data_IF_713168378230
#
_entry.id   IF_713168378230
#
_cell.length_a   1.000
_cell.length_b   1.000
_cell.length_c   1.000
_cell.angle_alpha   90.00
_cell.angle_beta   90.00
_cell.angle_gamma   90.00
#
_symmetry.space_group_name_H-M   'P 1'
#
loop_
_entity.id
_entity.type
_entity.pdbx_description
1 polymer ?
#
# COMPACT_ATOMS: atom_id res chain seq x y z
N UNK A 1 7.88 18.71 -8.36
CA UNK A 1 8.31 17.95 -7.47
C UNK A 1 7.57 16.22 -7.38
N UNK A 2 6.99 16.23 -6.83
CA UNK A 2 6.63 14.86 -6.92
C UNK A 2 6.39 14.23 -8.89
N UNK A 3 5.75 14.66 -9.57
CA UNK A 3 6.06 14.01 -10.83
C UNK A 3 7.08 13.72 -11.28
N UNK A 4 8.04 14.54 -10.98
CA UNK A 4 9.97 14.56 -11.12
C UNK A 4 10.09 12.96 -10.69
N UNK A 5 9.65 13.20 -8.80
CA UNK A 5 10.14 11.61 -8.16
C UNK A 5 9.89 10.41 -9.37
N UNK A 6 8.07 10.63 -9.89
CA UNK A 6 7.62 9.57 -9.93
C UNK A 6 8.64 9.06 -11.07
N UNK A 7 8.67 10.16 -12.35
CA UNK A 7 9.46 9.67 -13.63
C UNK A 7 11.09 9.66 -13.29
N UNK A 8 11.49 9.61 -12.00
CA UNK A 8 12.84 9.18 -11.81
C UNK A 8 12.95 7.63 -11.24
N UNK A 9 11.81 7.27 -10.61
CA UNK A 9 11.62 6.16 -9.93
C UNK A 9 11.18 5.12 -11.17
N UNK A 10 10.40 5.77 -12.30
CA UNK A 10 10.00 5.08 -13.31
C UNK A 10 11.18 4.63 -13.84
N UNK A 11 12.23 5.23 -14.55
CA UNK A 11 13.64 5.41 -15.18
C UNK A 11 14.32 4.17 -13.89
N UNK A 12 14.58 4.35 -13.17
CA UNK A 12 15.20 3.54 -12.53
C UNK A 12 14.46 2.35 -11.87
N UNK A 13 13.10 1.86 -13.13
CA UNK A 13 12.63 0.40 -13.01
C UNK A 13 12.00 0.14 -12.00
N UNK A 14 11.74 1.24 -10.97
CA UNK A 14 10.76 0.70 -10.07
C UNK A 14 9.22 0.18 -9.75
N UNK A 15 9.01 -0.33 -9.17
CA UNK A 15 7.72 -1.54 -9.46
C UNK A 15 6.53 -0.28 -9.59
N UNK A 16 6.66 0.28 -7.55
CA UNK A 16 5.33 1.53 -7.61
C UNK A 16 6.33 2.16 -6.41
N UNK A 17 5.04 3.34 -6.49
CA UNK A 17 5.35 4.34 -5.74
C UNK A 17 4.33 3.97 -4.65
N UNK A 18 4.50 4.01 -3.49
CA UNK A 18 3.25 4.49 -2.07
C UNK A 18 3.33 5.95 -1.40
N UNK A 19 1.94 6.34 -1.94
CA UNK A 19 1.90 7.56 -1.21
C UNK A 19 0.96 7.57 0.03
N UNK A 20 1.91 7.96 1.04
CA UNK A 20 0.85 7.76 2.33
C UNK A 20 -0.46 8.80 2.42
N UNK A 21 -0.64 8.81 2.94
CA UNK A 21 -1.95 9.91 3.34
C UNK A 21 -2.52 9.55 4.93
N UNK A 22 -3.28 10.35 5.34
CA UNK A 22 -4.04 10.34 7.10
C UNK A 22 -5.39 11.27 6.83
N UNK A 23 -6.30 11.16 7.76
CA UNK A 23 -7.40 11.93 7.99
C UNK A 23 -7.28 13.21 8.82
N UNK A 24 -5.55 13.25 9.58
CA UNK A 24 -5.67 14.25 10.72
C UNK A 24 -4.30 15.30 10.26
N UNK A 25 -3.94 15.85 10.86
CA UNK A 25 -3.04 16.81 10.98
C UNK A 25 -1.60 16.02 11.29
N UNK A 26 -0.08 16.28 10.53
CA UNK A 26 0.56 15.32 11.07
C UNK A 26 1.19 15.58 12.36
N UNK A 27 1.60 14.50 13.06
CA UNK A 27 2.44 14.28 14.40
C UNK A 27 3.25 13.54 14.71
N UNK A 28 4.07 13.70 15.70
CA UNK A 28 5.15 13.09 16.00
C UNK A 28 4.25 11.95 17.04
N UNK A 29 3.25 12.32 17.55
CA UNK A 29 2.23 11.48 18.29
C UNK A 29 1.65 10.79 17.72
N UNK A 30 1.77 9.16 17.27
CA UNK A 30 0.86 8.76 16.42
C UNK A 30 -0.93 8.26 16.79
N UNK A 31 -1.00 9.00 17.96
CA UNK A 31 -2.38 8.78 18.51
C UNK A 31 -3.10 9.95 18.83
N UNK A 32 -2.31 11.30 18.70
CA UNK A 32 -2.69 12.58 18.96
C UNK A 32 -2.45 13.81 17.95
N UNK A 33 -3.02 14.26 18.25
CA UNK A 33 -2.42 15.74 17.42
C UNK A 33 -1.02 16.46 18.40
N UNK A 34 -0.17 17.37 18.24
CA UNK A 34 0.87 17.40 18.94
C UNK A 34 0.76 19.27 19.02
N UNK A 35 1.31 20.33 19.16
CA UNK A 35 1.13 21.47 18.83
C UNK A 35 2.27 21.88 18.32
N UNK A 36 3.09 21.13 17.84
CA UNK A 36 4.35 22.08 17.51
C UNK A 36 4.44 22.70 15.88
N UNK A 37 4.41 24.19 15.72
CA UNK A 37 4.64 24.58 14.69
C UNK A 37 6.12 25.02 13.75
N UNK A 38 7.29 23.79 14.10
CA UNK A 38 8.06 24.02 13.29
C UNK A 38 8.35 22.88 11.78
N UNK A 39 7.25 21.81 12.08
CA UNK A 39 6.80 20.79 11.25
C UNK A 39 5.98 20.63 10.12
N UNK A 40 6.12 20.20 8.60
CA UNK A 40 4.95 20.34 8.01
C UNK A 40 4.11 19.39 8.46
N UNK A 41 2.67 20.17 8.44
CA UNK A 41 1.65 19.79 9.19
C UNK A 41 0.53 19.16 8.08
N UNK A 42 0.44 19.46 6.64
CA UNK A 42 -0.34 19.19 5.99
C UNK A 42 -0.34 18.20 4.76
N UNK A 43 -0.94 17.46 4.22
CA UNK A 43 -0.24 16.61 3.44
C UNK A 43 -1.65 16.89 2.06
N UNK A 44 -1.48 16.81 0.49
CA UNK A 44 -2.54 16.18 -0.36
C UNK A 44 -3.13 15.06 0.09
N UNK A 45 -4.42 14.19 -0.89
CA UNK A 45 -5.17 13.72 -1.04
C UNK A 45 -4.23 12.61 -2.09
N UNK A 46 -3.59 11.30 -1.33
CA UNK A 46 -2.99 10.48 -2.06
C UNK A 46 -3.63 9.71 -3.15
N UNK A 47 -4.78 9.84 -3.58
CA UNK A 47 -5.96 9.20 -4.47
C UNK A 47 -5.70 10.32 -5.64
N UNK A 48 -5.81 11.41 -5.39
CA UNK A 48 -5.72 12.62 -6.20
C UNK A 48 -4.63 13.17 -6.45
N UNK A 49 -3.35 12.70 -5.68
CA UNK A 49 -1.85 12.94 -6.76
C UNK A 49 -2.30 11.77 -7.40
N UNK A 50 -2.22 10.54 -6.96
CA UNK A 50 -1.65 9.19 -7.81
C UNK A 50 -2.62 9.10 -9.13
N UNK A 51 -3.95 9.96 -9.12
CA UNK A 51 -4.20 10.46 -10.20
C UNK A 51 -3.77 11.38 -11.40
N UNK A 52 -3.21 12.55 -10.78
CA UNK A 52 -2.48 13.46 -11.54
C UNK A 52 -1.46 13.12 -12.31
N UNK A 53 -0.40 12.42 -11.32
CA UNK A 53 0.95 11.74 -11.78
C UNK A 53 0.80 10.57 -13.11
N UNK A 54 -0.23 9.72 -12.56
CA UNK A 54 -0.32 8.63 -13.29
C UNK A 54 0.11 8.64 -14.82
N UNK A 55 -0.88 9.66 -15.62
CA UNK A 55 -0.79 9.69 -16.94
C UNK A 55 0.65 10.57 -17.38
N UNK A 56 1.50 10.76 -17.10
CA UNK A 56 2.87 11.50 -16.91
C UNK A 56 3.88 10.33 -17.31
N UNK A 57 3.80 9.09 -16.52
CA UNK A 57 4.46 7.52 -16.61
C UNK A 57 3.79 6.56 -17.72
N UNK A 58 4.66 5.52 -17.92
CA UNK A 58 3.83 4.49 -18.65
C UNK A 58 4.34 3.30 -17.84
N UNK A 59 4.66 2.74 -16.99
CA UNK A 59 5.18 1.61 -16.52
C UNK A 59 4.72 1.74 -14.45
N UNK A 60 5.44 2.27 -14.15
CA UNK A 60 5.53 2.00 -12.82
C UNK A 60 4.03 2.62 -12.09
N UNK A 61 3.58 1.84 -11.31
CA UNK A 61 2.47 1.65 -10.20
C UNK A 61 2.20 2.81 -9.48
N UNK A 62 1.50 2.92 -9.25
CA UNK A 62 0.59 4.01 -8.15
C UNK A 62 -0.18 3.39 -7.00
N UNK A 63 -0.05 3.28 -5.59
CA UNK A 63 -0.45 2.69 -4.71
C UNK A 63 -0.61 3.56 -3.57
N UNK A 64 -1.76 4.31 -3.04
CA UNK A 64 -2.07 5.52 -2.29
C UNK A 64 -2.52 4.80 -1.11
N UNK A 65 -2.19 5.28 0.00
CA UNK A 65 -3.15 5.19 1.19
C UNK A 65 -4.28 5.78 1.16
N UNK A 66 -5.37 4.83 1.68
CA UNK A 66 -6.42 5.28 2.20
C UNK A 66 -6.98 4.84 3.59
N UNK A 67 -7.59 5.63 4.64
CA UNK A 67 -8.02 5.15 5.81
C UNK A 67 -9.57 4.68 5.58
N UNK A 68 -9.45 3.14 6.09
CA UNK A 68 -10.81 2.44 5.44
C UNK A 68 -11.95 2.54 6.85
N UNK A 69 -11.71 3.00 8.30
CA UNK A 69 -12.13 3.02 9.33
C UNK A 69 -13.79 4.27 9.42
N UNK A 70 -13.08 5.25 8.58
CA UNK A 70 -14.31 6.43 8.51
C UNK A 70 -14.52 6.70 7.24
N UNK A 71 -14.00 6.62 6.03
CA UNK A 71 -14.54 6.49 4.83
C UNK A 71 -15.23 5.61 3.74
N UNK A 72 -16.00 6.00 2.74
CA UNK A 72 -16.83 4.42 2.54
C UNK A 72 -16.79 4.30 1.43
N UNK A 73 -16.60 2.41 1.67
CA UNK A 73 -15.88 1.76 0.56
C UNK A 73 -16.64 1.64 -0.92
N UNK A 74 -17.98 2.26 -1.12
CA UNK A 74 -18.47 2.43 -2.41
C UNK A 74 -17.83 3.56 -3.08
N UNK A 75 -17.28 4.70 -2.57
CA UNK A 75 -16.64 5.95 -2.84
C UNK A 75 -15.62 5.44 -3.35
N UNK A 76 -14.38 4.91 -2.39
CA UNK A 76 -13.23 4.41 -2.71
C UNK A 76 -13.03 3.28 -3.88
N UNK A 77 -14.15 2.64 -3.91
CA UNK A 77 -13.99 1.57 -5.14
C UNK A 77 -13.74 2.24 -6.21
N UNK A 78 -14.85 3.29 -6.38
CA UNK A 78 -14.96 3.83 -7.42
C UNK A 78 -13.55 4.79 -7.87
N UNK A 79 -13.20 5.55 -7.37
CA UNK A 79 -12.07 5.92 -6.95
C UNK A 79 -10.92 5.41 -7.36
N UNK A 80 -10.41 4.42 -6.81
CA UNK A 80 -9.70 3.39 -7.33
C UNK A 80 -9.54 2.69 -8.89
N UNK A 81 -10.92 2.20 -9.21
CA UNK A 81 -11.23 1.56 -10.37
C UNK A 81 -10.94 2.67 -11.16
N UNK A 82 -11.27 4.46 -11.05
CA UNK A 82 -10.41 5.44 -12.21
C UNK A 82 -9.14 5.09 -12.40
N UNK A 83 -9.04 5.79 -11.20
CA UNK A 83 -7.26 5.83 -11.32
C UNK A 83 -6.64 4.25 -11.84
N UNK A 84 -7.51 2.99 -11.63
CA UNK A 84 -6.94 2.22 -12.98
C UNK A 84 -6.97 2.40 -14.38
N UNK A 85 -8.13 2.77 -14.34
CA UNK A 85 -8.41 3.20 -16.36
C UNK A 85 -7.37 4.19 -16.32
N UNK A 86 -7.02 5.74 -15.27
CA UNK A 86 -6.29 6.59 -15.67
C UNK A 86 -4.77 6.35 -15.87
N UNK A 87 -4.52 5.18 -15.14
CA UNK A 87 -2.94 4.73 -15.47
C UNK A 87 -2.88 3.77 -16.29
N UNK A 88 -3.80 3.09 -16.96
CA UNK A 88 -4.07 1.76 -17.91
C UNK A 88 -3.48 0.48 -17.30
N UNK A 89 -4.01 0.19 -15.74
CA UNK A 89 -4.09 -1.14 -15.19
C UNK A 89 -2.83 -0.83 -14.17
N UNK A 90 -2.63 0.66 -13.55
CA UNK A 90 -1.20 0.65 -13.01
C UNK A 90 -1.20 0.82 -11.82
N UNK A 91 -2.79 0.83 -11.19
CA UNK A 91 -3.33 1.33 -9.72
C UNK A 91 -3.45 0.23 -8.84
N UNK A 92 -2.96 0.32 -7.35
CA UNK A 92 -3.45 -0.79 -6.08
C UNK A 92 -3.59 0.75 -5.76
N UNK A 93 -4.09 0.15 -4.39
CA UNK A 93 -4.05 0.73 -2.92
C UNK A 93 -3.26 0.29 -1.68
N UNK A 94 -3.02 1.19 -0.81
CA UNK A 94 -2.79 0.68 0.66
C UNK A 94 -4.31 1.08 1.39
N UNK A 95 -4.50 0.13 2.43
CA UNK A 95 -5.18 0.02 3.06
C UNK A 95 -4.52 0.30 4.49
N UNK A 96 -5.58 1.44 5.31
CA UNK A 96 -4.72 1.71 6.30
C UNK A 96 -6.02 1.63 7.45
N UNK A 97 -6.23 1.22 8.76
CA UNK A 97 -6.86 0.89 9.39
C UNK A 97 -6.94 2.21 10.21
N UNK A 98 -7.76 3.43 10.02
CA UNK A 98 -7.82 4.56 10.91
C UNK A 98 -7.62 4.37 12.82
N UNK A 99 -6.99 5.05 13.40
CA UNK A 99 -7.10 4.75 15.16
C UNK A 99 -7.23 6.04 16.03
N UNK A 100 -7.16 7.05 15.20
CA UNK A 100 -7.24 8.58 15.60
C UNK A 100 -9.03 8.94 16.29
N UNK A 101 -8.86 9.36 17.30
CA UNK A 101 -9.93 9.90 17.83
C UNK A 101 -10.59 11.18 16.99
N UNK A 102 -9.05 11.78 16.93
CA UNK A 102 -9.43 13.40 15.82
C UNK A 102 -9.73 13.23 14.19
N UNK A 103 -9.28 11.97 13.79
CA UNK A 103 -10.26 11.75 12.18
C UNK A 103 -11.20 11.08 12.19
N UNK A 104 -11.60 10.40 13.43
CA UNK A 104 -13.29 10.01 13.25
C UNK A 104 -13.90 11.50 13.42
N UNK A 105 -13.41 12.45 14.52
CA UNK A 105 -14.76 13.49 14.67
C UNK A 105 -14.81 14.19 13.53
N UNK A 106 -13.63 14.41 12.49
CA UNK A 106 -14.07 14.97 10.81
C UNK A 106 -15.76 14.47 10.47
N UNK A 107 -16.03 12.96 10.63
CA UNK A 107 -17.02 12.14 9.95
C UNK A 107 -18.06 12.54 10.63
N UNK A 108 -18.02 12.48 12.39
CA UNK A 108 -19.12 12.29 12.97
C UNK A 108 -20.35 11.43 12.81
N UNK A 109 -19.33 9.87 12.58
CA UNK A 109 -20.84 8.92 12.54
C UNK A 109 -20.14 7.93 13.58
N UNK A 110 -19.63 7.81 14.14
CA UNK A 110 -19.29 7.26 15.54
C UNK A 110 -17.79 7.63 16.36
N UNK A 111 -18.16 8.14 17.54
CA UNK A 111 -16.87 8.19 18.58
C UNK A 111 -16.08 7.09 18.42
N UNK A 112 -14.85 7.73 18.50
CA UNK A 112 -13.75 6.30 18.75
C UNK A 112 -13.20 6.81 19.91
N UNK A 113 -12.71 5.40 20.49
CA UNK A 113 -11.89 5.53 21.69
C UNK A 113 -10.26 6.66 21.55
N UNK A 114 -10.18 6.74 22.26
CA UNK A 114 -8.41 7.73 22.53
C UNK A 114 -7.55 6.08 22.20
N UNK A 115 -7.00 5.74 21.65
CA UNK A 115 -5.70 5.06 21.73
C UNK A 115 -4.71 5.47 22.35
N UNK A 116 -4.00 4.75 23.35
CA UNK A 116 -3.16 5.17 23.67
C UNK A 116 -1.89 4.30 24.45
N UNK A 117 -0.64 4.80 23.67
CA UNK A 117 0.48 3.60 23.82
C UNK A 117 0.70 3.00 25.11
N UNK A 118 0.74 3.28 26.10
CA UNK A 118 0.42 2.91 27.45
C UNK A 118 -0.71 1.88 27.98
N UNK A 119 -1.74 1.83 27.05
CA UNK A 119 -3.00 0.98 27.13
C UNK A 119 -3.33 -0.01 25.91
N UNK A 120 -1.97 -0.13 25.30
CA UNK A 120 -2.02 -0.90 24.32
C UNK A 120 -2.74 -2.57 24.49
N UNK A 121 -1.70 -2.43 25.38
CA UNK A 121 -2.07 -4.26 25.92
C UNK A 121 -3.11 -4.41 27.14
N UNK A 122 -4.04 -3.53 26.94
CA UNK A 122 -5.23 -3.46 27.88
C UNK A 122 -6.44 -4.33 27.22
N UNK A 123 -7.09 -5.22 27.28
CA UNK A 123 -7.88 -6.57 26.61
C UNK A 123 -8.96 -5.67 25.39
N UNK A 124 -9.49 -4.61 26.76
CA UNK A 124 -10.24 -3.66 25.67
C UNK A 124 -9.84 -3.06 24.56
N UNK A 125 -8.41 -2.50 24.48
CA UNK A 125 -7.95 -1.92 23.72
C UNK A 125 -7.39 -2.72 22.72
N UNK A 126 -7.63 -4.15 22.59
CA UNK A 126 -7.25 -5.08 21.70
C UNK A 126 -8.14 -5.33 21.24
N UNK A 127 -9.53 -5.37 21.80
CA UNK A 127 -10.39 -5.68 20.87
C UNK A 127 -10.88 -4.90 20.04
N UNK A 128 -10.72 -3.63 20.49
CA UNK A 128 -11.09 -2.22 19.66
C UNK A 128 -10.05 -2.20 18.65
N UNK A 129 -8.93 -2.55 18.73
CA UNK A 129 -7.80 -3.05 16.85
C UNK A 129 -8.34 -3.63 16.62
N UNK A 130 -8.80 -5.26 17.05
CA UNK A 130 -9.31 -6.02 16.68
C UNK A 130 -10.26 -5.87 15.25
N UNK A 131 -11.35 -5.25 16.00
CA UNK A 131 -12.39 -4.93 15.02
C UNK A 131 -11.84 -3.52 14.18
N UNK A 132 -10.90 -2.71 14.15
CA UNK A 132 -10.95 -1.82 12.87
C UNK A 132 -10.49 -2.37 11.90
N UNK A 133 -9.36 -3.76 12.21
CA UNK A 133 -8.85 -4.60 11.41
C UNK A 133 -9.54 -5.47 11.16
N UNK A 134 -10.75 -5.63 11.51
CA UNK A 134 -11.63 -6.99 10.80
C UNK A 134 -12.79 -6.04 9.61
N UNK A 135 -13.03 -4.23 10.69
CA UNK A 135 -13.43 -3.49 9.54
C UNK A 135 -12.74 -3.49 8.14
N UNK A 136 -11.45 -3.51 8.64
CA UNK A 136 -10.48 -2.74 7.06
C UNK A 136 -10.67 -4.47 6.34
N UNK A 137 -10.97 -5.52 7.11
CA UNK A 137 -10.84 -6.64 6.13
C UNK A 137 -12.34 -6.73 4.96
N UNK A 138 -13.17 -6.42 5.77
CA UNK A 138 -14.92 -6.00 5.05
C UNK A 138 -14.87 -5.13 4.48
N UNK A 139 -14.32 -4.04 4.56
CA UNK A 139 -13.67 -3.39 3.67
C UNK A 139 -13.97 -3.42 2.30
N UNK A 140 -12.38 -4.24 2.35
CA UNK A 140 -11.20 -4.75 1.14
C UNK A 140 -12.26 -5.67 0.40
N UNK A 141 -13.10 -6.64 0.87
CA UNK A 141 -14.21 -7.32 0.61
C UNK A 141 -15.07 -6.66 -0.21
N UNK A 142 -15.63 -5.46 0.56
CA UNK A 142 -16.54 -4.85 -0.26
C UNK A 142 -16.36 -3.98 -1.50
N UNK A 143 -14.72 -3.12 -1.69
CA UNK A 143 -13.91 -3.22 -2.67
C UNK A 143 -13.86 -4.18 -4.17
N UNK A 144 -13.72 -5.17 -3.09
CA UNK A 144 -13.29 -6.51 -4.61
C UNK A 144 -15.00 -6.85 -5.19
N UNK A 145 -15.18 -6.83 -4.45
CA UNK A 145 -17.18 -7.38 -4.65
C UNK A 145 -17.07 -6.26 -5.79
N UNK A 146 -17.06 -5.08 -5.35
CA UNK A 146 -17.79 -3.58 -6.47
C UNK A 146 -16.80 -3.33 -7.78
N UNK A 147 -15.49 -4.46 -7.50
CA UNK A 147 -14.38 -4.42 -8.75
C UNK A 147 -14.74 -5.34 -10.19
N UNK A 148 -15.81 -6.24 -9.46
CA UNK A 148 -15.99 -7.83 -10.29
C UNK A 148 -17.73 -7.48 -10.39
N UNK A 149 -18.22 -6.58 -9.83
CA UNK A 149 -19.95 -6.42 -9.94
C UNK A 149 -20.33 -5.57 -11.42
N UNK A 150 -19.63 -5.87 -12.69
CA UNK A 150 -19.54 -5.58 -13.72
C UNK A 150 -18.53 -6.52 -14.35
N UNK A 151 -19.22 -7.57 -15.16
CA UNK A 151 -18.53 -8.35 -16.36
C UNK A 151 -17.78 -8.10 -17.30
N UNK A 152 -16.56 -8.39 -17.45
CA UNK A 152 -15.45 -7.95 -18.69
C UNK A 152 -16.43 -7.50 -20.12
N UNK A 153 -17.35 -8.10 -20.36
CA UNK A 153 -18.33 -8.15 -21.83
C UNK A 153 -19.81 -7.32 -21.32
N UNK A 154 -19.70 -6.91 -19.86
CA UNK A 154 -20.89 -6.09 -19.63
C UNK A 154 -21.62 -4.80 -20.65
N UNK A 155 -20.38 -3.96 -21.29
CA UNK A 155 -20.68 -2.98 -22.22
C UNK A 155 -20.50 -3.94 -23.69
N UNK A 156 -21.47 -3.68 -24.14
CA UNK A 156 -21.99 -4.36 -25.61
C UNK A 156 -22.03 -3.24 -26.86
N UNK A 157 -22.50 -1.98 -26.55
CA UNK A 157 -22.41 -0.89 -27.12
C UNK A 157 -22.97 -1.48 -28.46
N UNK A 158 -24.21 -1.77 -28.86
CA UNK A 158 -24.71 -2.28 -29.50
C UNK A 158 -25.41 -1.87 -30.70
N UNK A 159 -25.19 -1.06 -31.52
CA UNK A 159 -25.87 0.48 -32.52
C UNK A 159 -26.99 -0.20 -32.84
N UNK A 160 -26.97 -1.50 -33.64
CA UNK A 160 -28.46 -2.21 -34.25
C UNK A 160 -29.42 -2.34 -32.91
N UNK A 161 -29.10 -2.48 -32.27
CA UNK A 161 -30.42 -2.76 -31.08
C UNK A 161 -30.62 -1.02 -29.85
N UNK A 162 -29.60 -0.20 -30.12
CA UNK A 162 -29.68 0.48 -29.27
C UNK A 162 -29.30 0.37 -27.41
N UNK A 163 -28.58 -0.79 -27.40
CA UNK A 163 -28.38 -1.23 -26.32
C UNK A 163 -26.72 -1.19 -26.06
N UNK A 164 -26.18 0.00 -24.35
CA UNK A 164 -25.59 -0.02 -24.78
C UNK A 164 -24.78 -0.78 -23.16
N UNK A 165 -25.02 -1.51 -22.32
CA UNK A 165 -24.90 -2.72 -21.58
C UNK A 165 -25.59 -3.78 -21.78
N UNK A 166 -25.40 -5.36 -21.09
CA UNK A 166 -26.13 -6.72 -20.93
C UNK A 166 -26.22 -6.26 -19.41
N UNK A 167 -27.78 -5.86 -18.66
CA UNK A 167 -28.08 -6.11 -17.65
C UNK A 167 -27.71 -6.97 -16.70
N UNK A 168 -28.30 -8.19 -17.45
CA UNK A 168 -27.59 -9.67 -16.62
C UNK A 168 -26.10 -9.54 -16.33
N UNK A 169 -25.28 -8.76 -16.63
CA UNK A 169 -23.72 -8.70 -16.35
C UNK A 169 -23.47 -7.55 -15.70
N UNK A 170 -24.27 -7.53 -15.02
CA UNK A 170 -24.28 -6.65 -14.20
C UNK A 170 -25.02 -6.84 -12.70
N UNK A 171 -24.12 -6.97 -11.81
CA UNK A 171 -24.15 -7.70 -10.39
C UNK A 171 -24.29 -6.73 -9.05
N UNK A 172 -25.79 -7.08 -7.83
CA UNK A 172 -25.82 -6.20 -6.92
C UNK A 172 -24.88 -7.13 -6.41
N UNK A 173 -24.16 -6.58 -5.05
CA UNK A 173 -23.45 -7.32 -4.27
C UNK A 173 -23.33 -7.70 -3.00
N UNK A 174 -25.23 -6.67 -2.83
CA UNK A 174 -25.90 -7.17 -1.58
C UNK A 174 -24.71 -7.42 -0.33
N UNK A 175 -23.94 -6.74 -0.10
CA UNK A 175 -23.14 -6.71 1.45
C UNK A 175 -23.66 -6.36 2.10
N UNK A 176 -23.68 -7.19 3.48
CA UNK A 176 -24.49 -7.10 4.66
C UNK A 176 -23.45 -7.48 5.43
N UNK A 177 -22.68 -6.21 6.39
CA UNK A 177 -21.07 -6.44 7.66
C UNK A 177 -22.10 -5.81 8.37
N UNK A 178 -21.12 -5.85 9.82
CA UNK A 178 -21.07 -5.35 11.07
C UNK A 178 -20.90 -3.76 10.90
N UNK A 179 -20.53 -3.47 10.08
CA UNK A 179 -20.13 -2.08 10.13
C UNK A 179 -20.88 -1.09 9.06
N UNK A 180 -21.07 -1.87 7.71
CA UNK A 180 -21.79 -1.32 6.87
C UNK A 180 -22.20 -2.44 6.06
N UNK A 181 -23.38 -1.69 5.00
CA UNK A 181 -23.84 -2.51 4.08
C UNK A 181 -24.24 -1.49 2.50
N UNK A 182 -23.51 -2.40 1.69
CA UNK A 182 -23.62 -1.42 0.32
C UNK A 182 -23.95 -3.13 -0.68
N UNK A 183 -25.42 -2.02 -1.46
CA UNK A 183 -25.91 -2.67 -2.24
C UNK A 183 -25.56 -3.30 -3.84
N UNK A 184 -24.41 -2.37 -3.90
CA UNK A 184 -24.05 -2.52 -5.44
C UNK A 184 -24.99 -2.17 -6.74
N UNK A 185 -24.79 -2.28 -8.05
CA UNK A 185 -23.44 -3.00 -8.55
C UNK A 185 -22.46 -0.84 -8.36
N UNK A 186 -21.19 -1.38 -8.96
CA UNK A 186 -20.40 -0.14 -9.21
C UNK A 186 -21.05 0.65 -10.21
N UNK A 187 -20.81 1.59 -10.22
CA UNK A 187 -21.28 2.93 -11.32
C UNK A 187 -20.01 2.74 -12.32
N UNK A 188 -18.25 2.31 -12.11
CA UNK A 188 -17.77 2.27 -12.78
C UNK A 188 -17.03 0.86 -13.65
N UNK A 189 -17.17 0.41 -14.94
CA UNK A 189 -16.77 -0.88 -14.84
C UNK A 189 -16.14 -1.27 -14.02
N UNK A 190 -15.54 -2.61 -14.72
CA UNK A 190 -14.66 -3.40 -13.91
C UNK A 190 -13.23 -2.77 -14.39
N UNK A 191 -12.50 -2.95 -13.55
CA UNK A 191 -10.74 -2.18 -13.92
C UNK A 191 -10.13 -3.03 -14.84
N UNK A 192 -9.11 -2.21 -15.53
CA UNK A 192 -8.65 -2.88 -16.76
C UNK A 192 -7.59 -4.27 -15.83
N UNK A 193 -7.01 -4.31 -14.73
CA UNK A 193 -6.49 -5.23 -14.26
C UNK A 193 -7.61 -6.06 -13.63
N UNK A 194 -8.81 -6.00 -13.68
CA UNK A 194 -9.76 -6.70 -12.99
C UNK A 194 -9.62 -6.51 -11.35
N UNK A 195 -8.97 -6.64 -10.41
CA UNK A 195 -8.48 -6.27 -9.49
C UNK A 195 -7.29 -5.46 -9.32
N UNK A 196 -7.39 -4.45 -9.00
CA UNK A 196 -6.53 -3.66 -8.59
C UNK A 196 -5.45 -4.02 -7.21
N UNK A 197 -4.29 -3.51 -7.31
CA UNK A 197 -3.57 -4.55 -5.96
C UNK A 197 -4.04 -3.81 -4.97
N UNK A 198 -4.32 -4.65 -3.75
CA UNK A 198 -4.34 -4.82 -2.54
C UNK A 198 -2.92 -4.18 -1.60
N UNK A 199 -2.85 -3.76 -0.77
CA UNK A 199 -1.38 -3.77 -0.15
C UNK A 199 -1.90 -3.52 1.29
N UNK A 200 -1.11 -3.76 2.61
CA UNK A 200 -1.01 -3.77 3.74
C UNK A 200 0.22 -3.46 4.62
N UNK A 201 -0.25 -2.43 5.95
CA UNK A 201 0.75 -2.96 6.58
C UNK A 201 1.12 -3.28 7.90
N UNK A 202 1.68 -3.78 8.21
CA UNK A 202 1.20 -4.72 9.67
C UNK A 202 2.95 -4.59 10.46
N UNK A 203 2.75 -4.90 11.99
CA UNK A 203 3.62 -4.80 12.52
C UNK A 203 3.58 -5.48 13.87
N UNK A 204 2.42 -6.59 13.85
CA UNK A 204 1.79 -7.55 15.01
C UNK A 204 0.96 -8.36 14.54
N UNK A 205 0.20 -9.35 15.00
CA UNK A 205 -0.38 -10.83 14.93
C UNK A 205 -1.54 -9.59 14.12
N UNK A 206 -2.26 -9.22 14.68
CA UNK A 206 -3.40 -8.65 14.20
C UNK A 206 -3.48 -7.96 12.89
N UNK A 207 -2.73 -7.38 12.24
CA UNK A 207 -2.00 -6.53 10.79
C UNK A 207 -1.71 -7.57 10.21
N UNK A 208 -1.07 -8.36 10.38
CA UNK A 208 -0.29 -10.01 9.75
C UNK A 208 -2.18 -10.39 9.28
N UNK A 209 -2.77 -10.80 10.24
CA UNK A 209 -4.39 -11.19 9.88
C UNK A 209 -5.06 -10.86 8.73
N UNK A 210 -5.13 -9.08 8.48
CA UNK A 210 -5.44 -8.01 7.79
C UNK A 210 -4.63 -8.82 6.23
N UNK A 211 -3.38 -8.83 6.55
CA UNK A 211 -2.57 -9.08 5.07
C UNK A 211 -2.98 -10.63 4.65
N UNK A 212 -2.92 -11.28 5.83
CA UNK A 212 -3.47 -13.09 5.17
C UNK A 212 -4.91 -12.64 4.59
N UNK A 213 -5.68 -12.38 4.77
CA UNK A 213 -7.12 -12.25 4.68
C UNK A 213 -6.97 -11.42 3.40
N UNK A 214 -6.84 -10.51 3.45
CA UNK A 214 -7.26 -9.36 2.63
C UNK A 214 -6.01 -8.71 1.06
N UNK A 215 -4.52 -8.90 1.68
CA UNK A 215 -4.27 -8.20 0.65
C UNK A 215 -3.47 -8.96 -0.32
N UNK A 216 -2.61 -8.28 -1.50
CA UNK A 216 -2.05 -9.18 -2.38
C UNK A 216 -0.33 -8.62 -2.14
N UNK A 217 -0.18 -7.23 -1.22
CA UNK A 217 1.48 -7.11 -0.67
C UNK A 217 1.20 -6.97 0.67
N UNK A 218 1.56 -7.24 1.55
CA UNK A 218 2.26 -6.90 2.98
C UNK A 218 3.48 -6.37 3.04
N UNK A 219 3.37 -5.49 3.78
CA UNK A 219 4.02 -4.62 4.38
C UNK A 219 4.69 -4.95 5.53
N UNK A 220 5.82 -5.41 5.87
CA UNK A 220 6.32 -5.57 7.27
C UNK A 220 7.57 -5.14 7.63
N UNK A 221 7.99 -4.85 8.95
CA UNK A 221 9.22 -3.93 9.10
C UNK A 221 9.99 -4.88 10.64
N UNK A 222 10.54 -6.00 9.63
CA UNK A 222 11.76 -6.91 10.11
C UNK A 222 12.65 -6.16 10.43
N UNK A 223 13.11 -6.45 11.62
CA UNK A 223 15.05 -5.87 12.15
C UNK A 223 15.88 -6.54 12.07
N UNK A 224 15.86 -7.43 11.66
CA UNK A 224 17.16 -8.47 10.97
C UNK A 224 16.32 -9.73 9.72
N UNK A 225 17.09 -10.84 9.45
CA UNK A 225 16.92 -11.64 8.55
C UNK A 225 16.18 -12.91 9.43
N UNK A 226 16.45 -13.36 10.54
CA UNK A 226 15.76 -14.18 11.35
C UNK A 226 14.46 -13.70 11.83
N UNK A 227 14.32 -12.36 12.16
CA UNK A 227 12.63 -11.56 12.08
C UNK A 227 11.78 -11.31 11.09
N UNK A 228 12.40 -11.23 9.92
CA UNK A 228 11.93 -11.68 8.71
C UNK A 228 11.22 -12.80 8.32
N UNK A 229 11.93 -13.82 8.71
CA UNK A 229 11.74 -15.35 8.40
C UNK A 229 10.45 -15.69 9.94
N UNK A 230 10.75 -15.36 10.98
CA UNK A 230 9.56 -15.67 11.75
C UNK A 230 8.22 -14.62 10.94
N UNK A 231 8.26 -13.22 10.84
CA UNK A 231 7.10 -12.31 10.21
C UNK A 231 6.87 -13.34 9.26
N UNK A 232 7.39 -13.73 8.26
CA UNK A 232 7.01 -14.55 7.16
C UNK A 232 6.05 -16.11 7.29
N UNK A 233 6.58 -16.46 8.36
CA UNK A 233 6.09 -17.48 8.32
C UNK A 233 4.80 -17.56 9.57
N UNK A 234 4.56 -16.37 9.89
CA UNK A 234 3.06 -16.01 10.69
C UNK A 234 2.26 -15.60 9.62
N UNK A 235 2.77 -14.94 8.77
CA UNK A 235 1.94 -14.50 7.71
C UNK A 235 1.36 -15.69 6.53
N UNK A 236 2.48 -16.56 6.60
CA UNK A 236 2.14 -17.99 5.91
C UNK A 236 0.74 -19.05 6.64
N UNK A 237 1.36 -18.47 7.76
CA UNK A 237 0.14 -19.34 8.54
C UNK A 237 -1.29 -18.56 8.66
N UNK A 238 -1.03 -17.52 9.15
CA UNK A 238 -2.49 -16.87 8.71
C UNK A 238 -3.33 -16.93 7.85
N UNK A 239 -2.48 -16.74 6.38
CA UNK A 239 -2.71 -17.19 5.13
C UNK A 239 -3.29 -18.04 4.92
N UNK A 240 -3.20 -19.44 5.31
CA UNK A 240 -3.80 -20.85 5.19
C UNK A 240 -4.94 -20.96 5.79
N UNK A 241 -5.12 -20.47 7.47
CA UNK A 241 -6.09 -20.09 7.83
C UNK A 241 -7.04 -19.38 7.47
N UNK A 242 -6.47 -18.43 6.86
CA UNK A 242 -7.74 -17.80 6.01
C UNK A 242 -8.83 -18.26 4.41
N UNK A 243 -7.79 -19.45 4.13
CA UNK A 243 -8.15 -20.64 3.13
C UNK A 243 -7.72 -20.28 2.01
N UNK A 244 -6.71 -19.08 1.78
CA UNK A 244 -5.75 -18.78 0.83
C UNK A 244 -4.18 -18.75 0.27
N UNK A 245 -4.25 -20.05 1.05
CA UNK A 245 -2.64 -20.75 0.93
C UNK A 245 -2.29 -21.19 -0.33
N UNK A 246 -3.11 -21.06 -1.26
CA UNK A 246 -2.81 -21.27 -3.01
C UNK A 246 -2.72 -19.84 -3.50
N UNK A 247 -3.32 -18.66 -2.90
CA UNK A 247 -3.03 -17.82 -3.80
C UNK A 247 -1.63 -17.13 -3.22
N UNK A 248 -1.12 -15.76 -4.78
CA UNK A 248 0.37 -15.39 -4.10
C UNK A 248 0.10 -13.90 -3.26
N UNK A 249 0.70 -14.25 -2.26
CA UNK A 249 0.71 -12.89 -1.55
C UNK A 249 2.03 -12.82 -0.95
N UNK A 250 2.53 -11.32 -1.72
CA UNK A 250 4.13 -11.09 -1.79
C UNK A 250 3.94 -10.76 -0.14
N UNK A 251 5.37 -10.50 0.56
CA UNK A 251 5.40 -9.76 2.04
C UNK A 251 6.92 -9.18 1.74
N UNK A 252 6.53 -7.88 1.74
CA UNK A 252 7.85 -6.61 1.38
C UNK A 252 7.99 -6.27 2.55
N UNK A 253 9.57 -6.11 2.66
CA UNK A 253 10.49 -5.64 3.84
C UNK A 253 10.40 -3.97 3.76
N UNK A 254 9.93 -3.25 4.89
CA UNK A 254 9.94 -1.82 4.75
C UNK A 254 11.46 -1.27 5.19
N UNK A 255 12.21 -0.55 4.97
CA UNK A 255 13.22 0.29 5.16
C UNK A 255 13.32 1.72 4.72
N UNK A 256 13.90 2.93 5.95
CA UNK A 256 14.29 3.81 5.40
C UNK A 256 15.48 3.85 5.35
N UNK A 257 16.33 4.66 4.14
CA UNK A 257 17.50 4.74 3.58
C UNK A 257 18.05 6.03 3.58
N UNK A 258 18.97 6.31 4.36
CA UNK A 258 19.90 7.04 4.12
C UNK A 258 21.28 6.93 3.57
N UNK A 259 21.49 7.12 2.11
CA UNK A 259 22.16 6.59 1.02
C UNK A 259 23.16 7.44 0.82
N UNK A 260 24.23 6.96 0.73
CA UNK A 260 25.77 8.22 0.09
C UNK A 260 26.88 7.11 -0.02
N UNK A 261 28.04 7.43 -0.38
CA UNK A 261 28.71 6.82 -1.23
C UNK A 261 29.71 5.93 -0.55
N UNK A 262 29.79 6.13 1.15
CA UNK A 262 30.16 5.36 2.62
C UNK A 262 29.52 5.34 4.16
N UNK A 263 29.59 4.32 4.39
CA UNK A 263 28.70 4.26 5.59
C UNK A 263 29.33 5.78 6.32
N UNK A 264 30.70 6.02 6.38
CA UNK A 264 30.59 7.11 7.31
C UNK A 264 29.75 8.47 6.94
N UNK A 265 30.22 8.73 5.39
CA UNK A 265 29.06 9.37 4.95
C UNK A 265 27.83 9.70 4.98
N UNK A 266 27.13 8.42 5.07
CA UNK A 266 25.71 8.28 5.58
C UNK A 266 25.18 8.16 6.46
N UNK A 267 26.04 8.15 7.33
CA UNK A 267 26.16 8.40 8.93
C UNK A 267 25.82 9.70 9.37
N UNK A 268 27.25 10.95 8.90
CA UNK A 268 27.33 11.61 8.88
C UNK A 268 26.47 13.02 8.26
N UNK A 269 25.87 12.30 7.63
CA UNK A 269 25.09 13.20 6.54
C UNK A 269 23.31 12.85 7.62
N UNK A 270 23.23 11.71 8.03
CA UNK A 270 22.24 11.19 8.87
C UNK A 270 22.25 12.08 10.41
N UNK A 271 23.59 12.19 10.73
CA UNK A 271 23.52 12.88 12.45
C UNK A 271 23.67 14.42 11.87
N UNK A 272 24.25 14.82 10.53
CA UNK A 272 23.75 16.36 10.67
C UNK A 272 22.10 16.91 10.79
N UNK A 273 21.39 15.91 9.58
CA UNK A 273 20.12 16.20 9.93
C UNK A 273 19.54 16.08 11.14
N UNK A 274 20.10 15.22 11.93
CA UNK A 274 19.01 14.94 13.30
C UNK A 274 19.97 15.73 13.97
N UNK A 275 20.87 16.44 14.15
CA UNK A 275 21.24 17.44 14.34
C UNK A 275 20.52 18.59 14.58
N UNK A 276 20.19 18.73 12.92
CA UNK A 276 19.36 20.03 12.68
C UNK A 276 17.58 20.27 12.72
N UNK A 277 17.49 18.59 13.26
CA UNK A 277 15.81 18.72 13.67
C UNK A 277 15.71 18.56 15.44
N UNK A 278 17.07 18.74 15.91
CA UNK A 278 16.89 18.64 17.40
C UNK A 278 16.88 17.15 18.05
N UNK A 279 16.29 16.16 17.64
CA UNK A 279 16.28 14.95 17.50
C UNK A 279 17.05 13.79 16.72
N UNK A 280 17.11 12.69 17.35
CA UNK A 280 17.73 11.50 16.33
C UNK A 280 16.07 11.28 15.45
N UNK A 281 16.51 10.78 14.58
CA UNK A 281 15.11 10.85 13.66
C UNK A 281 14.71 9.02 13.57
N UNK A 282 13.78 8.42 13.80
CA UNK A 282 13.44 6.97 14.74
C UNK A 282 12.44 7.00 13.43
N UNK A 283 12.04 5.41 13.28
CA UNK A 283 10.93 4.72 12.15
C UNK A 283 10.43 3.77 13.43
N UNK A 284 9.61 3.02 12.51
CA UNK A 284 8.88 2.24 12.72
C UNK A 284 9.71 0.78 11.99
N UNK A 285 10.05 1.52 11.00
CA UNK A 285 10.76 0.16 10.09
C UNK A 285 12.60 0.36 10.39
N UNK A 286 13.19 -0.47 10.04
CA UNK A 286 14.80 -0.36 10.10
C UNK A 286 15.56 0.70 9.34
N UNK A 287 16.37 1.72 10.20
CA UNK A 287 16.92 2.89 9.48
C UNK A 287 18.17 1.87 8.66
N UNK A 288 18.71 2.19 7.26
CA UNK A 288 19.73 1.55 6.60
C UNK A 288 20.91 3.31 6.56
N UNK A 289 21.64 3.34 6.98
CA UNK A 289 22.58 4.63 6.41
C UNK A 289 24.29 3.88 5.95
N UNK A 290 24.03 3.88 5.04
CA UNK A 290 25.49 3.41 4.25
C UNK A 290 25.18 3.01 2.67
N UNK A 291 26.30 2.52 2.10
CA UNK A 291 26.09 2.94 0.51
C UNK A 291 24.98 1.53 0.07
N UNK A 292 25.16 2.27 -1.56
CA UNK A 292 24.15 1.19 -2.16
C UNK A 292 24.75 -0.11 -2.02
N UNK A 293 25.79 -0.80 -2.45
CA UNK A 293 26.31 -1.99 -2.51
C UNK A 293 26.11 -3.06 -1.03
N UNK A 294 26.20 -1.76 -0.04
CA UNK A 294 25.69 -3.04 1.49
C UNK A 294 24.53 -3.12 1.73
N UNK A 295 23.25 -1.87 1.14
CA UNK A 295 22.22 -2.07 1.22
C UNK A 295 21.91 -3.35 0.37
N UNK A 296 21.79 -3.34 -0.73
CA UNK A 296 22.22 -4.55 -1.61
C UNK A 296 22.16 -5.91 -1.01
N UNK A 297 23.50 -5.97 -0.08
CA UNK A 297 23.99 -6.97 0.57
C UNK A 297 23.18 -7.71 1.70
N UNK A 298 22.20 -6.52 2.47
CA UNK A 298 21.01 -6.19 2.97
C UNK A 298 19.68 -7.25 2.26
N UNK A 299 19.43 -6.54 1.26
CA UNK A 299 18.24 -7.00 0.73
C UNK A 299 18.49 -8.63 0.08
N UNK A 300 19.33 -8.85 -0.06
CA UNK A 300 19.64 -10.66 -0.44
C UNK A 300 19.41 -11.41 0.52
N UNK A 301 19.75 -10.64 2.02
CA UNK A 301 20.08 -11.44 2.96
C UNK A 301 18.47 -11.49 3.54
N UNK A 302 17.71 -10.41 3.51
CA UNK A 302 15.98 -10.53 3.62
C UNK A 302 15.67 -11.33 2.79
N UNK A 303 16.10 -11.21 1.70
CA UNK A 303 15.44 -12.21 0.51
C UNK A 303 15.63 -13.89 0.65
N UNK A 304 16.69 -13.89 0.78
CA UNK A 304 16.96 -15.50 1.18
C UNK A 304 15.98 -15.85 3.05
N UNK A 305 15.90 -15.06 3.42
CA UNK A 305 14.77 -14.54 4.56
C UNK A 305 13.31 -15.11 4.16
N UNK A 306 13.13 -14.97 3.29
CA UNK A 306 11.63 -15.56 2.65
C UNK A 306 10.60 -13.88 2.18
N UNK A 307 11.60 -13.25 1.81
CA UNK A 307 10.54 -11.82 1.77
C UNK A 307 10.79 -11.58 0.32
N UNK A 308 10.18 -11.00 -0.32
CA UNK A 308 9.57 -11.04 -2.21
C UNK A 308 10.06 -10.21 -2.45
N UNK A 309 10.08 -8.95 -1.75
CA UNK A 309 10.15 -7.98 -2.24
C UNK A 309 10.73 -6.64 -1.19
N UNK A 310 10.86 -5.26 -1.71
CA UNK A 310 10.70 -4.41 -0.41
C UNK A 310 10.42 -2.60 -0.85
N UNK A 311 9.73 -2.11 0.53
CA UNK A 311 9.82 -0.52 0.19
C UNK A 311 10.83 -0.29 0.44
N UNK A 312 11.39 0.63 -0.04
CA UNK A 312 12.39 1.37 0.51
C UNK A 312 11.62 3.20 0.61
N UNK A 313 12.24 3.56 1.58
CA UNK A 313 11.61 5.08 1.81
C UNK A 313 12.85 5.71 2.27
N UNK A 314 13.03 6.64 0.81
CA UNK A 314 14.11 7.95 1.00
C UNK A 314 14.00 8.12 2.15
N UNK A 315 14.93 9.01 3.17
CA UNK A 315 14.99 9.47 4.18
C UNK A 315 14.86 11.01 3.59
N UNK A 316 15.36 11.16 2.67
CA UNK A 316 15.40 12.88 2.03
C UNK A 316 15.55 12.88 0.24
N UNK A 317 14.18 13.67 -0.10
CA UNK A 317 14.77 14.15 -1.58
C UNK A 317 15.40 15.01 -2.29
N UNK A 318 15.99 14.99 -3.02
CA UNK A 318 15.85 13.43 -4.08
C UNK A 318 17.16 12.92 -3.68
N UNK A 319 17.75 12.85 -3.00
CA UNK A 319 19.26 12.47 -2.82
C UNK A 319 19.21 10.75 -2.88
N UNK A 320 18.48 10.30 -1.52
CA UNK A 320 18.46 9.38 -1.45
C UNK A 320 17.27 8.54 -3.04
N UNK A 321 16.79 9.15 -3.25
CA UNK A 321 16.01 8.40 -4.71
C UNK A 321 17.00 8.28 -5.81
N UNK A 322 17.37 9.51 -6.01
CA UNK A 322 18.81 9.40 -7.14
C UNK A 322 20.00 8.05 -6.96
N UNK A 323 20.03 7.60 -5.89
CA UNK A 323 20.93 7.12 -5.02
C UNK A 323 20.51 5.52 -5.13
N UNK A 324 18.96 5.36 -5.08
CA UNK A 324 18.26 4.24 -5.45
C UNK A 324 18.55 3.71 -6.91
N UNK A 325 17.83 4.92 -7.40
CA UNK A 325 17.97 4.86 -9.19
C UNK A 325 19.07 5.01 -9.94
N UNK A 326 19.76 5.08 -9.40
CA UNK A 326 21.52 5.20 -9.95
C UNK A 326 22.38 4.59 -9.38
N UNK A 327 22.39 3.99 -8.35
CA UNK A 327 23.40 3.41 -7.58
C UNK A 327 23.07 1.61 -7.26
N UNK A 328 21.83 1.92 -6.78
CA UNK A 328 21.25 0.50 -6.14
C UNK A 328 20.85 -0.29 -7.26
N UNK A 329 19.78 0.13 -8.07
CA UNK A 329 19.22 -0.57 -8.86
C UNK A 329 20.37 -1.48 -10.51
N UNK A 330 21.80 -0.21 -10.44
CA UNK A 330 22.70 -0.95 -11.42
C UNK A 330 23.12 -1.75 -10.39
N UNK A 331 23.48 -1.73 -9.28
CA UNK A 331 24.39 -2.49 -8.40
C UNK A 331 23.45 -4.01 -8.19
N UNK A 332 21.96 -4.34 -8.23
CA UNK A 332 21.22 -5.28 -8.05
C UNK A 332 21.20 -5.82 -9.34
N UNK A 333 21.39 -5.44 -10.96
CA UNK A 333 21.02 -5.67 -11.84
C UNK A 333 22.43 -6.30 -12.19
N UNK A 334 23.86 -5.56 -11.86
CA UNK A 334 25.10 -6.72 -12.01
C UNK A 334 24.76 -7.71 -11.15
N UNK A 335 24.37 -8.00 -10.09
CA UNK A 335 23.91 -9.11 -9.46
C UNK A 335 23.06 -10.08 -10.03
N UNK A 336 22.11 -10.03 -11.20
CA UNK A 336 21.21 -10.08 -11.32
C UNK A 336 20.00 -10.56 -10.66
N UNK A 337 19.73 -9.59 -9.61
CA UNK A 337 18.81 -9.59 -8.60
C UNK A 337 17.71 -8.33 -8.99
N UNK A 338 17.92 -7.84 -9.89
CA UNK A 338 17.01 -6.78 -10.35
C UNK A 338 16.76 -6.78 -12.16
N UNK A 339 15.26 -6.06 -12.63
CA UNK A 339 15.32 -6.50 -13.81
C UNK A 339 15.93 -5.51 -14.68
N UNK A 340 16.35 -5.30 -16.28
CA UNK A 340 17.10 -4.77 -17.06
C UNK A 340 15.90 -3.83 -18.03
N UNK A 341 14.64 -3.75 -17.75
CA UNK A 341 13.49 -3.68 -18.34
C UNK A 341 12.44 -3.93 -17.78
N UNK A 342 11.27 -3.07 -17.72
CA UNK A 342 9.89 -3.72 -17.70
C UNK A 342 9.08 -4.64 -18.45
N UNK A 343 8.72 -5.46 -17.77
CA UNK A 343 8.23 -6.73 -18.59
C UNK A 343 6.73 -6.96 -18.53
N UNK A 344 5.90 -5.80 -17.89
CA UNK A 344 4.82 -6.18 -17.70
C UNK A 344 4.06 -4.79 -17.91
N UNK A 345 2.93 -4.38 -18.57
CA UNK A 345 2.60 -2.84 -18.54
C UNK A 345 0.99 -2.72 -17.22
N UNK A 346 1.04 -3.45 -16.49
CA UNK A 346 -0.01 -3.45 -15.43
C UNK A 346 0.51 -3.83 -14.30
N UNK A 347 0.39 -3.07 -13.03
CA UNK A 347 0.75 -3.44 -11.71
C UNK A 347 0.92 -5.09 -11.70
N UNK A 348 -0.36 -5.42 -11.40
CA UNK A 348 -0.16 -7.25 -11.41
C UNK A 348 0.61 -8.16 -12.22
N UNK A 349 0.95 -7.55 -13.16
CA UNK A 349 1.85 -7.98 -14.16
C UNK A 349 3.01 -7.74 -13.78
N UNK A 350 3.78 -6.95 -13.23
CA UNK A 350 5.02 -6.54 -12.30
C UNK A 350 5.19 -7.23 -11.44
N UNK A 351 4.46 -7.48 -10.81
CA UNK A 351 4.03 -8.47 -9.20
C UNK A 351 4.07 -9.66 -9.93
N UNK A 352 4.07 -10.11 -11.02
CA UNK A 352 3.77 -11.33 -11.26
C UNK A 352 2.51 -12.09 -11.29
N UNK A 353 1.46 -11.61 -10.72
CA UNK A 353 0.13 -11.71 -10.63
C UNK A 353 -1.05 -12.01 -11.46
N UNK A 354 -1.51 -12.77 -11.46
CA UNK A 354 -2.39 -12.80 -12.57
C UNK A 354 -3.71 -11.79 -12.82
N UNK A 355 -4.24 -11.32 -14.18
CA UNK A 355 -5.35 -10.86 -13.88
C UNK A 355 -6.47 -12.02 -13.16
N UNK A 356 -7.52 -11.61 -12.63
CA UNK A 356 -8.03 -12.78 -11.72
C UNK A 356 -9.34 -12.80 -12.95
N UNK A 357 -10.11 -14.07 -12.68
CA UNK A 357 -11.57 -14.23 -13.30
C UNK A 357 -12.39 -13.54 -12.37
N UNK A 358 -13.44 -12.67 -13.19
CA UNK A 358 -14.56 -12.41 -12.42
C UNK A 358 -15.30 -12.94 -12.12
N UNK A 359 -15.63 -12.53 -10.27
CA UNK A 359 -16.09 -13.89 -9.68
C UNK A 359 -17.80 -14.26 -9.55
N UNK A 360 -17.99 -13.30 -10.44
CA UNK A 360 -19.85 -13.18 -10.56
C UNK A 360 -20.31 -13.86 -12.08
N UNK A 361 -18.64 -14.15 -13.27
CA UNK A 361 -19.26 -14.37 -14.37
C UNK A 361 -19.35 -15.84 -14.52
N UNK A 362 -20.03 -16.29 -14.99
CA UNK A 362 -20.47 -17.86 -14.76
C UNK A 362 -19.57 -18.80 -15.67
N UNK A 363 -18.96 -20.03 -14.88
CA UNK A 363 -17.94 -20.35 -15.30
C UNK A 363 -18.57 -21.60 -16.71
#
# INVERSE_FOLDING_TARGET
MLSHGAEQAESGLLDFLTIEDGLSLQSDDHFQADSRTDRVRGHLDAVLIAARIAPLTRHIGFVPTAITSHTEPFHLSKAIATLDYVSTGRAGIRVKAGARADEAAHFGRRESPLLRADRLADPDMQRLIADHFDEAADYVEVLRRLWDSWEDDAEIRDVTTGRFIDQNKLHYIEFEGRWFSVKGPSITPRPPQGQPVVAALGHASVPYQLIARSADVGFVTPRDAAHAAEIVTQIRTEQARAGRAAQTLHVFGDLVVFLDESESAATERKQRLDSQAGAEYRSDARVYAGPSAGLADLLQDWQAAGLSGFRLRPAALPHDLTHLTERLVPELQRRGLFRARYEADTLRGLLGLARPANRYAAA
#
